data_IF_336397210185
#
_entry.id   IF_336397210185
#
_cell.length_a   1.000
_cell.length_b   1.000
_cell.length_c   1.000
_cell.angle_alpha   90.00
_cell.angle_beta   90.00
_cell.angle_gamma   90.00
#
_symmetry.space_group_name_H-M   'P 1'
#
loop_
_entity.id
_entity.type
_entity.pdbx_description
1 polymer ?
#
# COMPACT_ATOMS: atom_id res chain seq x y z
N UNK A 1 4.09 -5.80 17.20
CA UNK A 1 3.65 -5.28 18.46
C UNK A 1 2.01 -5.57 18.23
N UNK A 2 1.32 -5.41 19.85
CA UNK A 2 -0.01 -5.73 19.79
C UNK A 2 -0.66 -4.41 20.34
N UNK A 3 -2.02 -3.98 20.43
CA UNK A 3 -2.46 -2.56 20.48
C UNK A 3 -2.16 -2.13 21.70
N UNK A 4 -2.10 -2.75 22.87
CA UNK A 4 -1.61 -2.42 24.00
C UNK A 4 -0.06 -1.45 24.14
N UNK A 5 0.80 -1.85 23.46
CA UNK A 5 1.99 -1.37 23.14
C UNK A 5 2.13 -0.02 22.00
N UNK A 6 1.15 -0.17 20.75
CA UNK A 6 0.88 0.86 19.74
C UNK A 6 0.46 1.68 20.70
N UNK A 7 -0.40 2.02 21.14
CA UNK A 7 -1.33 2.45 22.19
C UNK A 7 -0.18 3.57 23.38
N UNK A 8 0.64 2.93 23.82
CA UNK A 8 1.49 3.24 24.74
C UNK A 8 2.87 4.30 23.85
N UNK A 9 3.04 3.50 22.87
CA UNK A 9 3.74 4.68 21.90
C UNK A 9 3.03 5.83 21.37
N UNK A 10 1.47 5.40 21.06
CA UNK A 10 0.72 7.20 20.77
C UNK A 10 0.79 8.39 21.82
N UNK A 11 0.45 7.51 23.20
CA UNK A 11 0.63 8.46 23.86
C UNK A 11 1.88 9.09 24.80
N UNK A 12 3.06 8.48 24.33
CA UNK A 12 4.39 8.90 25.01
C UNK A 12 4.32 10.19 23.90
N UNK A 13 4.56 11.62 24.59
CA UNK A 13 5.24 12.85 23.72
C UNK A 13 6.67 12.45 23.14
N UNK A 14 7.66 11.61 24.37
CA UNK A 14 8.82 11.31 24.05
C UNK A 14 8.46 10.74 22.91
N UNK A 15 8.34 9.95 22.04
CA UNK A 15 8.08 9.08 20.71
C UNK A 15 7.43 9.76 19.69
N UNK A 16 8.68 10.02 18.79
CA UNK A 16 8.43 10.91 17.63
C UNK A 16 8.51 10.10 16.11
N UNK A 17 8.54 8.83 16.54
CA UNK A 17 7.58 7.92 14.94
C UNK A 17 7.61 6.35 15.64
N UNK A 18 6.99 5.89 15.29
CA UNK A 18 6.43 4.27 15.58
C UNK A 18 7.50 3.42 14.54
N UNK A 19 7.93 2.54 14.65
CA UNK A 19 8.19 1.54 13.53
C UNK A 19 7.34 0.54 14.03
N UNK A 20 6.56 -0.24 12.91
CA UNK A 20 5.81 -1.51 13.06
C UNK A 20 6.63 -2.61 11.95
N UNK A 21 6.93 -3.29 12.76
CA UNK A 21 7.33 -4.63 11.56
C UNK A 21 5.70 -5.43 10.98
N UNK A 22 5.53 -5.61 11.62
CA UNK A 22 4.26 -6.26 10.67
C UNK A 22 2.72 -5.47 11.42
N UNK A 23 1.34 -5.98 11.36
CA UNK A 23 0.08 -5.64 11.53
C UNK A 23 -1.01 -6.90 11.38
N UNK A 24 -1.98 -6.40 11.84
CA UNK A 24 -3.35 -6.85 11.28
C UNK A 24 -4.43 -6.48 11.99
N UNK A 25 -5.40 -6.50 11.58
CA UNK A 25 -7.32 -5.77 11.85
C UNK A 25 -7.67 -6.11 13.75
N UNK A 26 -6.80 -7.09 14.31
CA UNK A 26 -6.40 -6.76 15.48
C UNK A 26 -6.06 -5.67 16.56
N UNK A 27 -5.60 -5.12 15.28
CA UNK A 27 -4.85 -3.79 15.87
C UNK A 27 -6.25 -2.88 16.03
N UNK A 28 -6.59 -2.72 15.24
CA UNK A 28 -7.56 -1.48 15.30
C UNK A 28 -8.57 -0.96 15.83
N UNK A 29 -9.60 -2.19 16.37
CA UNK A 29 -10.43 -2.14 17.26
C UNK A 29 -10.15 -1.43 19.21
N UNK A 30 -8.90 -1.21 19.01
CA UNK A 30 -8.41 -0.40 20.61
C UNK A 30 -7.51 0.45 20.33
N UNK A 31 -7.18 1.18 18.42
CA UNK A 31 -6.40 1.76 18.37
C UNK A 31 -6.29 3.55 19.36
N UNK A 32 -5.71 3.74 19.80
CA UNK A 32 -6.50 5.48 20.31
C UNK A 32 -6.15 6.54 19.32
N UNK A 33 -7.31 7.10 19.08
CA UNK A 33 -7.53 7.85 17.60
C UNK A 33 -7.52 8.77 18.74
N UNK A 34 -7.69 9.42 19.62
CA UNK A 34 -7.25 10.74 20.61
C UNK A 34 -6.18 10.86 20.61
N UNK A 35 -5.19 10.01 21.14
CA UNK A 35 -4.21 10.58 21.59
C UNK A 35 -3.40 10.50 19.67
N UNK A 36 -3.77 9.78 18.85
CA UNK A 36 -3.16 10.20 17.51
C UNK A 36 -3.29 11.96 16.88
N UNK A 37 -4.77 11.94 17.53
CA UNK A 37 -5.33 13.62 17.08
C UNK A 37 -4.52 14.64 17.88
N UNK A 38 -4.17 14.25 19.07
CA UNK A 38 -3.86 15.52 20.19
C UNK A 38 -1.76 15.23 19.86
N UNK A 39 -1.54 14.34 19.18
CA UNK A 39 0.16 14.35 19.07
C UNK A 39 0.56 13.43 17.77
N UNK A 40 0.07 13.54 16.45
CA UNK A 40 0.36 13.24 15.28
C UNK A 40 1.72 12.97 15.68
N UNK A 41 2.11 11.50 15.08
CA UNK A 41 3.67 11.13 15.03
C UNK A 41 3.64 9.85 13.48
N UNK A 42 4.25 9.87 12.61
CA UNK A 42 4.66 8.86 11.66
C UNK A 42 5.00 7.43 12.15
N UNK A 43 3.98 6.86 11.18
CA UNK A 43 4.21 5.42 11.26
C UNK A 43 4.71 4.59 10.64
N UNK A 44 5.59 4.40 10.30
CA UNK A 44 6.68 3.19 9.51
C UNK A 44 6.25 1.71 9.34
N UNK A 45 6.58 1.26 8.53
CA UNK A 45 6.47 -0.30 7.84
C UNK A 45 6.06 -0.50 6.82
N UNK A 46 5.87 -1.81 6.90
CA UNK A 46 5.58 -3.01 5.63
C UNK A 46 4.97 -4.11 5.63
N UNK A 47 4.17 -4.59 5.07
CA UNK A 47 3.01 -5.73 5.07
C UNK A 47 1.89 -5.20 5.64
N UNK A 48 1.64 -6.22 6.85
CA UNK A 48 0.91 -5.81 7.95
C UNK A 48 0.43 -4.39 8.29
N UNK A 49 1.61 -3.38 8.86
CA UNK A 49 1.42 -1.92 9.07
C UNK A 49 0.36 -1.50 7.72
N UNK A 50 -0.09 -1.66 6.76
CA UNK A 50 -1.05 -1.35 5.79
C UNK A 50 -2.50 -1.43 6.88
N UNK A 51 -2.37 -1.63 7.28
CA UNK A 51 -3.76 -2.12 8.08
C UNK A 51 -3.82 -0.54 8.77
N UNK A 52 -2.93 -0.61 9.42
CA UNK A 52 -2.99 0.78 10.41
C UNK A 52 -2.43 2.41 9.64
N UNK A 53 -1.59 2.19 8.36
CA UNK A 53 -1.84 3.20 7.64
C UNK A 53 -3.24 3.93 7.21
N UNK A 54 -4.42 2.69 6.49
CA UNK A 54 -5.43 3.21 6.26
C UNK A 54 -6.25 3.52 7.18
N UNK A 55 -6.42 2.54 8.22
CA UNK A 55 -6.93 3.23 9.78
C UNK A 55 -6.85 4.94 10.16
N UNK A 56 -5.77 4.88 10.09
CA UNK A 56 -5.18 5.87 10.80
C UNK A 56 -5.04 7.32 9.69
N UNK A 57 -5.38 7.08 8.49
CA UNK A 57 -5.31 8.11 7.26
C UNK A 57 -7.09 8.22 7.49
N UNK A 58 -7.64 7.17 7.24
CA UNK A 58 -9.35 7.08 7.44
C UNK A 58 -9.42 8.32 8.23
N UNK A 59 -9.32 7.22 9.60
CA UNK A 59 -9.87 8.23 11.22
C UNK A 59 -9.64 9.92 11.34
N UNK A 60 -7.88 9.96 11.04
CA UNK A 60 -7.15 11.07 11.67
C UNK A 60 -6.48 11.98 10.78
N UNK A 61 -6.64 11.70 9.20
CA UNK A 61 -5.66 11.93 7.94
C UNK A 61 -4.62 12.20 8.16
N UNK A 62 -3.77 10.80 8.86
CA UNK A 62 -2.29 10.58 9.44
C UNK A 62 -2.01 10.19 8.14
N UNK A 63 -0.44 10.94 7.95
CA UNK A 63 0.16 9.88 6.67
C UNK A 63 1.25 9.16 7.27
N UNK A 64 0.59 7.70 6.53
CA UNK A 64 1.63 6.89 7.27
C UNK A 64 2.40 6.53 6.19
N UNK A 65 3.98 5.46 6.01
CA UNK A 65 5.23 5.39 5.58
C UNK A 65 5.35 3.88 5.58
N UNK A 66 4.86 3.66 4.27
CA UNK A 66 5.23 2.39 3.70
C UNK A 66 6.69 1.65 2.85
N UNK A 67 7.39 0.84 3.67
CA UNK A 67 9.06 0.81 3.79
C UNK A 67 9.37 1.15 5.10
N UNK A 68 11.04 0.51 5.14
CA UNK A 68 11.10 0.12 5.87
C UNK A 68 12.79 0.18 5.98
N UNK A 69 13.39 1.21 4.72
CA UNK A 69 14.58 1.74 4.29
C UNK A 69 14.57 2.88 5.23
N UNK A 70 15.89 3.71 4.44
CA UNK A 70 16.05 4.93 5.06
C UNK A 70 15.18 6.07 3.94
N UNK A 71 14.55 6.93 5.20
CA UNK A 71 13.56 8.30 4.50
C UNK A 71 14.15 9.01 3.40
N UNK A 72 13.72 9.41 2.48
CA UNK A 72 14.20 9.71 1.70
C UNK A 72 13.30 11.18 1.36
N UNK A 73 13.77 12.69 0.92
CA UNK A 73 13.05 13.67 1.25
C UNK A 73 11.76 13.64 0.02
N UNK A 74 10.47 14.70 0.16
CA UNK A 74 9.92 14.96 -1.00
C UNK A 74 10.03 16.37 -1.76
N UNK A 75 9.70 16.00 -2.50
CA UNK A 75 8.83 15.22 -3.59
C UNK A 75 9.45 13.92 -3.71
N UNK A 76 8.88 12.43 -3.39
CA UNK A 76 9.40 11.63 -4.07
C UNK A 76 9.68 11.23 -5.34
N UNK A 77 10.07 10.79 -6.08
CA UNK A 77 10.52 10.40 -7.97
C UNK A 77 10.73 9.44 -8.01
N UNK A 78 9.90 8.17 -8.68
CA UNK A 78 10.20 6.77 -9.00
C UNK A 78 10.19 6.46 -10.07
N UNK A 79 10.82 5.72 -10.60
CA UNK A 79 11.03 4.72 -11.90
C UNK A 79 10.37 3.63 -12.15
N UNK A 80 9.65 3.37 -12.57
CA UNK A 80 9.27 2.27 -12.52
C UNK A 80 8.83 1.71 -14.80
N UNK A 81 8.83 0.42 -14.72
CA UNK A 81 8.04 0.01 -16.08
C UNK A 81 6.42 0.10 -16.51
N UNK A 82 6.48 0.89 -17.85
CA UNK A 82 4.87 1.32 -18.56
C UNK A 82 4.10 -0.16 -18.48
N UNK A 83 2.95 -0.68 -17.55
CA UNK A 83 2.31 -1.98 -18.16
C UNK A 83 0.83 -1.39 -19.14
N UNK A 84 0.24 -0.04 -17.96
CA UNK A 84 -0.84 0.23 -19.22
C UNK A 84 -0.54 1.93 -18.98
N UNK A 85 -0.85 2.31 -20.33
CA UNK A 85 -0.55 3.86 -20.43
C UNK A 85 -1.19 4.73 -20.60
N UNK A 86 -1.01 5.71 -19.61
CA UNK A 86 -1.53 6.87 -19.28
C UNK A 86 -1.30 8.22 -18.44
N UNK A 87 -1.89 8.98 -18.08
CA UNK A 87 -1.71 9.41 -16.84
C UNK A 87 -2.60 10.05 -16.06
N UNK A 88 -2.27 9.58 -14.94
CA UNK A 88 -3.46 9.37 -13.68
C UNK A 88 -2.99 10.67 -12.36
N UNK A 89 -3.88 11.25 -11.64
CA UNK A 89 -3.55 11.90 -10.20
C UNK A 89 -4.64 11.54 -9.50
N UNK A 90 -4.38 11.60 -7.60
CA UNK A 90 -4.98 11.26 -6.71
C UNK A 90 -4.29 11.15 -5.24
N UNK A 91 -5.09 10.68 -4.13
CA UNK A 91 -4.14 9.98 -3.34
C UNK A 91 -3.40 8.84 -3.30
N UNK A 92 -2.04 8.45 -2.93
CA UNK A 92 -1.63 7.12 -2.80
C UNK A 92 -2.02 6.45 -1.68
N UNK A 93 -3.39 5.71 -1.80
CA UNK A 93 -3.30 4.60 -1.18
C UNK A 93 -3.31 2.91 -1.15
N UNK A 94 -2.78 2.52 -0.35
CA UNK A 94 -2.73 0.83 -0.76
C UNK A 94 -1.32 0.44 0.14
N UNK A 95 -0.64 -0.33 -0.51
CA UNK A 95 0.39 -1.30 0.33
C UNK A 95 0.09 -3.15 0.04
N UNK A 96 0.32 -3.49 1.26
CA UNK A 96 -0.24 -4.84 0.99
C UNK A 96 -1.18 -5.11 0.34
N UNK A 97 -1.42 -6.46 -0.94
CA UNK A 97 -2.52 -6.96 -1.38
C UNK A 97 -3.02 -7.77 -0.40
N UNK A 98 -2.54 -8.40 0.08
CA UNK A 98 -3.19 -9.08 1.45
C UNK A 98 -3.71 -8.61 2.65
N UNK A 99 -3.13 -7.64 3.06
CA UNK A 99 -4.08 -6.95 3.70
C UNK A 99 -5.38 -5.65 3.59
N UNK A 100 -5.03 -5.39 1.84
CA UNK A 100 -6.14 -4.76 1.19
C UNK A 100 -7.10 -6.06 1.27
N UNK A 101 -6.74 -7.28 0.75
CA UNK A 101 -8.34 -8.44 0.67
C UNK A 101 -8.59 -8.33 1.73
N UNK A 102 -8.00 -8.46 3.13
CA UNK A 102 -8.06 -8.79 4.41
C UNK A 102 -9.33 -7.54 5.03
N UNK A 103 -9.29 -6.24 4.49
CA UNK A 103 -9.98 -5.35 5.05
C UNK A 103 -11.44 -5.12 4.26
N UNK A 104 -11.56 -6.22 3.08
CA UNK A 104 -12.94 -6.23 2.42
C UNK A 104 -13.64 -6.82 3.47
N UNK A 105 -14.54 -5.85 3.60
CA UNK A 105 -15.98 -6.30 4.64
C UNK A 105 -15.38 -5.72 6.17
N UNK A 106 -13.94 -5.66 5.87
CA UNK A 106 -13.97 -5.29 8.00
C UNK A 106 -12.77 -3.85 7.40
N UNK A 107 -13.44 -2.93 6.58
CA UNK A 107 -13.15 -1.24 7.38
C UNK A 107 -11.99 -0.82 5.90
N UNK A 108 -11.75 -1.26 4.90
CA UNK A 108 -11.13 -0.85 4.06
C UNK A 108 -11.35 0.45 3.70
N UNK A 109 -10.80 1.58 3.29
CA UNK A 109 -11.61 2.44 3.19
C UNK A 109 -11.87 2.38 1.50
N UNK A 110 -12.65 3.60 1.54
CA UNK A 110 -13.05 4.16 -0.16
C UNK A 110 -12.03 4.53 -1.06
N UNK A 111 -11.43 3.47 -2.25
CA UNK A 111 -10.28 3.37 -3.09
C UNK A 111 -10.69 4.77 -4.11
N UNK A 112 -11.94 4.98 -4.82
CA UNK A 112 -12.32 6.33 -5.40
C UNK A 112 -11.24 7.33 -5.61
N UNK A 113 -10.80 7.46 -6.96
CA UNK A 113 -10.50 8.79 -6.76
C UNK A 113 -8.38 8.19 -7.02
N UNK A 114 -8.13 7.33 -6.10
CA UNK A 114 -6.69 7.22 -5.58
C UNK A 114 -5.98 6.42 -6.88
N UNK A 115 -4.68 6.89 -5.97
CA UNK A 115 -3.54 5.82 -6.90
C UNK A 115 -3.55 4.91 -6.04
N UNK A 116 -3.46 3.92 -6.68
CA UNK A 116 -3.57 2.25 -5.94
C UNK A 116 -2.24 1.89 -5.26
N UNK A 117 -1.14 1.81 -4.72
CA UNK A 117 -0.34 1.10 -4.21
C UNK A 117 -0.57 -0.58 -3.94
N UNK A 118 0.09 -1.44 -4.34
CA UNK A 118 0.33 -2.94 -4.36
C UNK A 118 1.37 -3.42 -4.30
N UNK A 119 2.12 -3.72 -2.97
CA UNK A 119 3.19 -4.93 -2.85
C UNK A 119 2.59 -6.32 -2.23
N UNK A 120 3.60 -6.97 -2.13
CA UNK A 120 3.49 -8.38 -1.55
C UNK A 120 4.65 -8.82 -1.50
N UNK A 121 4.00 -9.99 -0.41
CA UNK A 121 4.85 -11.37 0.02
C UNK A 121 4.61 -12.77 -0.08
N UNK A 122 5.16 -13.49 -1.24
CA UNK A 122 4.80 -14.70 -1.04
C UNK A 122 4.76 -15.35 0.20
N UNK A 123 3.59 -15.60 0.68
CA UNK A 123 3.51 -16.43 1.31
C UNK A 123 2.48 -17.77 0.92
N UNK A 124 2.11 -18.06 -0.39
CA UNK A 124 1.59 -19.73 -0.95
C UNK A 124 2.18 -18.98 -2.75
N UNK A 125 1.58 -20.20 -3.58
CA UNK A 125 1.69 -19.91 -4.87
C UNK A 125 0.88 -18.52 -5.67
N UNK A 126 1.45 -18.50 -6.68
CA UNK A 126 0.61 -17.46 -7.76
C UNK A 126 -1.11 -17.77 -7.77
N UNK A 127 -1.56 -18.27 -7.29
CA UNK A 127 -3.39 -18.58 -7.28
C UNK A 127 -3.27 -17.71 -5.97
N UNK A 128 -2.70 -17.40 -5.25
CA UNK A 128 -3.38 -16.45 -4.04
C UNK A 128 -2.76 -15.39 -4.32
N UNK A 129 -2.14 -14.47 -5.43
CA UNK A 129 -2.36 -13.16 -5.40
C UNK A 129 -3.61 -13.17 -6.74
N UNK A 130 -3.89 -14.28 -7.42
CA UNK A 130 -5.10 -14.39 -8.55
C UNK A 130 -6.39 -14.10 -7.22
N UNK A 131 -6.48 -14.55 -6.65
CA UNK A 131 -7.36 -14.25 -5.74
C UNK A 131 -7.72 -12.80 -4.61
N UNK A 132 -6.63 -12.99 -4.11
CA UNK A 132 -6.76 -11.69 -3.88
C UNK A 132 -7.18 -10.62 -4.80
N UNK A 133 -6.37 -10.45 -5.57
CA UNK A 133 -6.98 -9.65 -6.92
C UNK A 133 -8.43 -9.95 -7.41
N UNK A 134 -8.91 -10.93 -7.44
CA UNK A 134 -10.35 -11.67 -8.26
C UNK A 134 -11.60 -11.07 -6.89
N UNK A 135 -10.85 -11.06 -5.36
CA UNK A 135 -11.46 -10.31 -4.47
C UNK A 135 -11.99 -9.17 -4.40
N UNK A 136 -10.77 -8.28 -4.27
CA UNK A 136 -11.11 -6.88 -4.47
C UNK A 136 -11.62 -6.35 -5.95
N UNK A 137 -11.83 -7.02 -6.97
CA UNK A 137 -12.14 -6.84 -8.15
C UNK A 137 -13.67 -7.04 -8.35
N UNK A 138 -13.96 -8.19 -8.07
CA UNK A 138 -15.81 -8.41 -8.10
C UNK A 138 -16.28 -8.10 -6.32
N UNK A 139 -15.68 -7.14 -5.43
CA UNK A 139 -16.08 -6.89 -4.26
C UNK A 139 -16.69 -5.38 -4.46
N UNK A 140 -15.77 -5.03 -5.90
CA UNK A 140 -15.96 -3.82 -6.05
C UNK A 140 -15.49 -2.80 -5.81
N UNK A 141 -14.37 -3.17 -4.70
CA UNK A 141 -13.37 -2.46 -3.71
C UNK A 141 -12.35 -1.36 -5.23
N UNK A 142 -12.06 -1.85 -6.29
CA UNK A 142 -11.58 -1.05 -7.12
C UNK A 142 -11.96 -0.32 -8.21
N UNK A 143 -13.33 -0.06 -7.78
CA UNK A 143 -13.89 0.95 -8.55
C UNK A 143 -13.74 2.09 -8.50
N UNK A 144 -13.97 3.18 -9.71
CA UNK A 144 -12.74 4.26 -9.21
C UNK A 144 -11.53 4.78 -9.03
N UNK A 145 -10.47 3.80 -8.77
CA UNK A 145 -9.78 4.17 -8.94
C UNK A 145 -8.69 4.96 -9.92
N UNK A 146 -7.89 5.54 -10.21
CA UNK A 146 -7.70 6.93 -11.04
C UNK A 146 -6.31 6.01 -11.86
N UNK A 147 -5.28 5.16 -10.98
CA UNK A 147 -3.84 4.33 -11.61
C UNK A 147 -3.39 3.25 -10.23
N UNK A 148 -2.35 2.65 -10.69
CA UNK A 148 -2.25 1.55 -10.01
C UNK A 148 -0.50 1.85 -10.27
N UNK A 149 -0.11 1.64 -9.08
CA UNK A 149 1.76 1.71 -8.69
C UNK A 149 1.37 -0.08 -8.27
N UNK A 150 2.56 -0.55 -8.94
CA UNK A 150 3.33 -1.84 -8.33
C UNK A 150 4.55 -1.72 -8.13
N UNK A 151 4.56 -2.14 -6.79
CA UNK A 151 5.98 -2.04 -5.92
C UNK A 151 6.48 -3.74 -5.79
N UNK A 152 7.06 -3.71 -4.89
CA UNK A 152 7.90 -4.92 -4.73
C UNK A 152 7.04 -5.99 -4.17
N UNK A 153 6.76 -7.12 -4.50
CA UNK A 153 6.14 -8.38 -4.52
C UNK A 153 7.40 -9.65 -4.12
N UNK A 154 8.02 -9.77 -2.65
CA UNK A 154 8.88 -10.81 -2.35
C UNK A 154 9.11 -11.96 -2.53
N UNK A 155 9.81 -12.43 -3.09
CA UNK A 155 10.10 -13.92 -2.57
C UNK A 155 8.88 -14.94 -4.35
N UNK A 156 8.94 -13.87 -5.03
CA UNK A 156 8.42 -14.18 -6.32
C UNK A 156 9.64 -15.13 -7.32
N UNK A 157 10.17 -14.27 -7.08
CA UNK A 157 11.79 -14.02 -8.21
C UNK A 157 11.92 -15.67 -8.90
N UNK A 158 11.66 -15.89 -9.98
CA UNK A 158 11.83 -17.11 -10.79
C UNK A 158 10.66 -18.36 -10.96
N UNK A 159 10.33 -17.78 -9.78
CA UNK A 159 8.58 -18.92 -9.69
C UNK A 159 7.77 -19.02 -11.02
N UNK A 160 7.44 -20.21 -11.38
CA UNK A 160 6.70 -20.80 -12.67
C UNK A 160 5.68 -21.38 -12.26
N UNK A 161 4.22 -21.20 -12.55
CA UNK A 161 3.10 -22.54 -12.32
C UNK A 161 2.62 -22.47 -13.89
N UNK A 162 2.57 -23.73 -14.35
CA UNK A 162 1.62 -23.70 -14.91
C UNK A 162 1.90 -22.72 -16.70
N UNK A 163 3.12 -22.54 -16.76
CA UNK A 163 3.90 -21.46 -17.60
C UNK A 163 3.55 -19.95 -17.46
N UNK A 164 3.20 -19.88 -16.07
CA UNK A 164 2.37 -18.50 -15.84
C UNK A 164 3.85 -17.85 -14.27
N UNK A 165 3.77 -16.45 -14.49
CA UNK A 165 4.63 -15.93 -13.50
C UNK A 165 3.86 -14.83 -12.73
N UNK A 166 4.73 -14.04 -11.64
CA UNK A 166 4.23 -13.24 -11.09
C UNK A 166 3.01 -11.86 -12.08
N UNK A 167 3.81 -11.44 -13.09
CA UNK A 167 3.39 -10.14 -13.51
C UNK A 167 2.87 -10.83 -14.48
N UNK A 168 2.48 -12.24 -15.09
CA UNK A 168 1.58 -12.75 -15.95
C UNK A 168 0.10 -12.74 -15.21
N UNK A 169 0.26 -12.61 -13.62
CA UNK A 169 -0.94 -13.54 -12.75
C UNK A 169 -1.21 -11.74 -12.62
N UNK A 170 -0.67 -10.19 -12.34
CA UNK A 170 -1.27 -9.01 -12.10
C UNK A 170 -1.17 -8.90 -13.39
N UNK A 171 -0.91 -8.46 -14.40
CA UNK A 171 -0.77 -8.07 -15.78
C UNK A 171 -2.56 -8.32 -16.23
N UNK A 172 -2.68 -9.97 -16.22
CA UNK A 172 -4.31 -10.29 -16.66
C UNK A 172 -5.22 -9.76 -15.53
N UNK A 173 -4.74 -8.86 -14.47
CA UNK A 173 -5.92 -8.51 -13.88
C UNK A 173 -5.68 -7.07 -13.80
N UNK A 174 -4.68 -6.74 -14.12
CA UNK A 174 -5.00 -4.76 -13.75
C UNK A 174 -4.99 -4.32 -15.06
N UNK A 175 -4.60 -4.67 -16.41
CA UNK A 175 -4.88 -4.45 -17.93
C UNK A 175 -6.19 -3.99 -17.85
N UNK A 176 -7.37 -4.95 -17.19
CA UNK A 176 -8.77 -5.35 -17.34
C UNK A 176 -9.69 -3.82 -16.82
N UNK A 177 -8.48 -2.88 -15.60
CA UNK A 177 -9.34 -1.88 -14.68
C UNK A 177 -8.71 -1.12 -15.50
N UNK A 178 -8.30 -0.94 -17.08
CA UNK A 178 -8.23 0.38 -17.71
C UNK A 178 -8.13 1.28 -17.15
N UNK A 179 -6.87 1.52 -15.78
CA UNK A 179 -6.02 3.00 -16.06
C UNK A 179 -4.99 2.66 -15.99
N UNK A 180 -3.76 3.69 -15.69
CA UNK A 180 -2.52 3.51 -16.19
C UNK A 180 -2.25 2.72 -14.97
N UNK A 181 -0.91 1.84 -15.27
CA UNK A 181 0.14 1.13 -14.30
C UNK A 181 1.21 1.13 -14.54
N UNK A 182 2.18 1.60 -13.35
CA UNK A 182 3.39 1.74 -13.69
C UNK A 182 3.53 0.51 -12.34
N UNK A 183 4.77 -0.27 -13.07
CA UNK A 183 5.35 -1.38 -12.31
C UNK A 183 6.76 -1.77 -11.91
N UNK A 184 7.30 -2.47 -11.00
CA UNK A 184 8.73 -2.43 -10.84
C UNK A 184 8.88 -1.70 -10.25
N UNK A 185 8.15 -0.50 -9.28
CA UNK A 185 9.08 0.28 -8.75
C UNK A 185 9.24 -0.14 -7.36
N UNK A 186 10.49 0.77 -6.87
CA UNK A 186 11.54 0.34 -5.67
C UNK A 186 10.42 0.45 -4.46
N UNK A 187 9.49 0.35 -4.07
CA UNK A 187 8.64 0.17 -3.26
C UNK A 187 8.32 -0.89 -2.53
N UNK A 188 8.18 -0.95 -1.28
CA UNK A 188 8.39 -2.06 -0.10
C UNK A 188 9.04 -2.81 0.71
N UNK A 189 9.71 -3.70 1.09
CA UNK A 189 10.36 -4.09 2.19
C UNK A 189 12.17 -4.04 1.90
N UNK A 190 12.93 -3.22 2.71
CA UNK A 190 14.38 -3.48 2.19
C UNK A 190 14.44 -1.62 1.29
N UNK A 191 12.88 -0.87 0.83
CA UNK A 191 13.30 -0.06 0.41
C UNK A 191 13.05 1.64 1.31
N UNK A 192 13.25 2.53 0.84
CA UNK A 192 12.45 3.85 1.39
C UNK A 192 11.33 3.58 1.61
N UNK A 193 10.75 4.51 2.76
CA UNK A 193 9.16 4.58 2.89
C UNK A 193 9.03 5.38 1.53
N UNK A 194 7.45 5.60 1.33
CA UNK A 194 6.87 6.20 0.65
C UNK A 194 5.73 6.97 1.99
N UNK A 195 5.26 8.11 1.59
CA UNK A 195 3.99 8.39 2.37
C UNK A 195 2.39 8.16 1.71
N UNK A 196 1.68 7.41 2.45
CA UNK A 196 0.75 7.13 2.17
C UNK A 196 -0.57 7.90 2.68
N UNK A 197 -1.52 8.38 1.94
CA UNK A 197 -2.28 9.15 1.98
C UNK A 197 -2.25 11.18 1.79
N UNK A 198 -0.80 11.00 0.91
CA UNK A 198 -0.41 11.84 0.23
C UNK A 198 -0.78 12.15 -1.36
N UNK A 199 -1.09 13.37 -1.80
CA UNK A 199 -1.09 13.16 -3.46
C UNK A 199 0.01 12.56 -4.12
N UNK A 200 -0.56 11.82 -5.08
CA UNK A 200 0.60 11.55 -6.20
C UNK A 200 -0.13 11.08 -7.55
N UNK A 201 1.49 11.48 -8.38
CA UNK A 201 1.05 11.70 -9.78
C UNK A 201 1.84 10.10 -10.14
N UNK A 202 1.09 9.60 -11.57
CA UNK A 202 1.71 8.43 -12.32
C UNK A 202 1.25 9.52 -13.78
N UNK A 203 2.86 8.93 -14.66
CA UNK A 203 3.13 9.83 -16.14
C UNK A 203 3.94 8.21 -16.65
N UNK A 204 3.14 8.07 -17.06
CA UNK A 204 3.57 6.86 -18.27
C UNK A 204 4.72 7.24 -18.78
N UNK A 205 4.70 8.44 -19.38
CA UNK A 205 5.13 9.07 -20.69
C UNK A 205 6.61 8.88 -20.16
N UNK A 206 6.62 9.14 -19.24
CA UNK A 206 7.83 10.14 -17.74
C UNK A 206 8.45 8.61 -17.32
N UNK A 207 7.63 7.58 -17.31
CA UNK A 207 8.12 6.10 -16.63
C UNK A 207 7.64 6.30 -14.98
N UNK A 208 7.31 7.70 -14.58
CA UNK A 208 7.50 8.30 -13.42
C UNK A 208 6.07 7.99 -12.71
N UNK A 209 5.85 7.78 -11.42
CA UNK A 209 5.41 8.16 -10.08
C UNK A 209 5.76 9.39 -9.78
N UNK A 210 5.07 10.25 -9.24
CA UNK A 210 5.45 11.50 -8.07
C UNK A 210 4.85 11.35 -6.82
N UNK A 211 5.12 11.27 -5.77
CA UNK A 211 4.47 11.65 -4.79
C UNK A 211 5.03 12.39 -3.95
N UNK A 212 4.01 13.33 -3.43
CA UNK A 212 3.94 14.85 -2.94
C UNK A 212 4.51 14.83 -0.95
#
# INVERSE_FOLDING_TARGET
MNTTLLNQALRDPAVRAVVLDDGDHRLLDGLDLDAVRADPKPIIGTGGATFVHLELWRECGLVGYHGDGEVQPSPLRLTGECWVPGRARGVLLGGSLGALRAMLGAGLPRLDGAILLLTGERTQGLGQVDRQLTHLIRAGALQGIRGIAVGHFTGFDGLVDRDWNLDDVLTDHLHALGVPVLADLLIGPGRPPVPIGVPAVIDTTEALLTIG
#
